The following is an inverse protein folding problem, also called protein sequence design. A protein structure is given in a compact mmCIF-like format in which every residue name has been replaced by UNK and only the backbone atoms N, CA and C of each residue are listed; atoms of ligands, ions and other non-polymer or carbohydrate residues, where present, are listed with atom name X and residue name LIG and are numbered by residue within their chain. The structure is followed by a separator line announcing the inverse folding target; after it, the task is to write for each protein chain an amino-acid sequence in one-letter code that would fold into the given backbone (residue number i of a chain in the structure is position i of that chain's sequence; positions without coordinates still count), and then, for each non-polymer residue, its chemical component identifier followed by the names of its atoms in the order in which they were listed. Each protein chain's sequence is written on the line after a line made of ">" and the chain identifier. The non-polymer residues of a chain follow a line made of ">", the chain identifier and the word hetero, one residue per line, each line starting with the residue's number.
data_IF_263290139546
#
_entry.id   IF_263290139546
#
_cell.length_a   1.000
_cell.length_b   1.000
_cell.length_c   1.000
_cell.angle_alpha   90.00
_cell.angle_beta   90.00
_cell.angle_gamma   90.00
#
_symmetry.space_group_name_H-M   'P 1'
#
loop_
_entity.id
_entity.type
_entity.pdbx_description
1 polymer ?
#
# COMPACT_ATOMS: atom_id res chain seq x y z
N UNK A 1 3.14 -18.44 -16.69
CA UNK A 1 3.10 -17.16 -15.45
C UNK A 1 4.45 -16.41 -15.38
N UNK A 2 5.46 -16.76 -15.04
CA UNK A 2 7.04 -16.03 -15.27
C UNK A 2 7.23 -16.00 -16.54
N UNK A 3 7.41 -17.08 -17.79
CA UNK A 3 7.53 -17.20 -19.17
C UNK A 3 6.43 -16.25 -19.58
N UNK A 4 5.44 -16.08 -19.28
CA UNK A 4 4.00 -15.25 -19.91
C UNK A 4 4.19 -13.79 -19.47
N UNK A 5 4.65 -13.53 -18.35
CA UNK A 5 4.74 -12.10 -17.85
C UNK A 5 6.36 -11.97 -19.05
N UNK A 6 7.74 -12.57 -19.13
CA UNK A 6 8.35 -12.03 -19.69
C UNK A 6 7.84 -11.97 -21.54
N UNK A 7 7.15 -12.69 -21.88
CA UNK A 7 6.90 -12.56 -23.33
C UNK A 7 5.96 -11.29 -23.54
N UNK A 8 5.06 -11.17 -22.62
CA UNK A 8 3.29 -10.04 -22.10
C UNK A 8 5.17 -8.77 -22.63
N UNK A 9 5.91 -8.67 -21.38
CA UNK A 9 6.86 -7.60 -21.53
C UNK A 9 7.77 -7.49 -22.83
N UNK A 10 7.30 -8.41 -23.42
CA UNK A 10 8.72 -7.85 -25.02
C UNK A 10 7.31 -7.56 -25.71
N UNK A 11 6.52 -8.34 -26.17
CA UNK A 11 5.06 -8.29 -27.17
C UNK A 11 4.49 -6.81 -27.02
N UNK A 12 3.83 -6.99 -25.52
CA UNK A 12 2.85 -5.42 -25.04
C UNK A 12 3.10 -5.10 -23.61
N UNK A 13 4.23 -4.25 -23.09
CA UNK A 13 4.38 -3.28 -21.96
C UNK A 13 3.39 -2.63 -21.57
N UNK A 14 2.54 -2.62 -22.33
CA UNK A 14 1.33 -1.81 -21.69
C UNK A 14 0.28 -2.56 -21.31
N UNK A 15 0.36 -3.62 -21.34
CA UNK A 15 -0.59 -5.17 -20.95
C UNK A 15 -1.59 -4.58 -20.27
N UNK A 16 -1.18 -4.32 -18.96
CA UNK A 16 -2.31 -3.42 -17.94
C UNK A 16 -2.95 -2.54 -18.28
N UNK A 17 -2.14 -1.56 -18.80
CA UNK A 17 -2.92 -0.51 -19.18
C UNK A 17 -4.10 -0.53 -20.08
N UNK A 18 -3.48 -1.20 -21.23
CA UNK A 18 -4.03 -1.61 -22.00
C UNK A 18 -6.12 -2.10 -21.48
N UNK A 19 -5.67 -3.58 -20.86
CA UNK A 19 -6.25 -4.28 -20.12
C UNK A 19 -7.63 -3.72 -19.24
N UNK A 20 -7.14 -2.89 -18.49
CA UNK A 20 -7.70 -1.40 -17.95
C UNK A 20 -8.70 -1.05 -18.65
N UNK A 21 -8.34 -0.61 -19.64
CA UNK A 21 -9.06 0.66 -20.04
C UNK A 21 -10.45 0.36 -20.92
N UNK A 22 -9.66 -1.07 -21.69
CA UNK A 22 -10.39 -1.63 -22.63
C UNK A 22 -11.41 -3.07 -21.91
N UNK A 23 -11.52 -2.88 -20.63
CA UNK A 23 -12.85 -3.33 -19.98
C UNK A 23 -13.45 -2.49 -19.74
N UNK A 24 -12.94 -1.12 -18.82
CA UNK A 24 -13.85 -0.09 -18.68
C UNK A 24 -14.52 0.20 -19.81
N UNK A 25 -13.97 0.39 -21.41
CA UNK A 25 -14.41 0.75 -22.64
C UNK A 25 -15.73 -0.09 -23.02
N UNK A 26 -15.24 -1.44 -22.45
CA UNK A 26 -16.63 -2.45 -23.14
C UNK A 26 -18.00 -2.73 -21.87
N UNK A 27 -17.29 -1.91 -20.54
CA UNK A 27 -18.65 -1.66 -19.67
C UNK A 27 -18.28 -2.63 -18.57
N UNK A 28 -17.30 -3.56 -18.73
CA UNK A 28 -16.73 -4.73 -18.12
C UNK A 28 -16.01 -3.71 -16.49
N UNK A 29 -16.67 -2.96 -15.78
CA UNK A 29 -15.99 -2.46 -14.81
C UNK A 29 -15.90 -2.74 -13.66
N UNK A 30 -14.20 -3.32 -13.25
CA UNK A 30 -13.67 -4.11 -12.26
C UNK A 30 -14.17 -2.99 -10.48
N UNK A 31 -14.58 -4.05 -10.03
CA UNK A 31 -14.91 -3.47 -8.55
C UNK A 31 -14.33 -4.34 -7.30
N UNK A 32 -14.06 -3.52 -5.89
CA UNK A 32 -13.02 -3.82 -4.86
C UNK A 32 -14.10 -3.81 -3.91
N UNK A 33 -14.32 -5.13 -2.83
CA UNK A 33 -15.17 -4.77 -1.72
C UNK A 33 -14.07 -4.02 -0.50
N UNK A 34 -14.49 -2.92 -0.41
CA UNK A 34 -13.39 -2.64 1.00
C UNK A 34 -13.88 -3.11 2.45
N UNK A 35 -12.65 -3.56 3.01
CA UNK A 35 -12.91 -4.20 4.59
C UNK A 35 -11.88 -3.22 5.31
N UNK A 36 -11.99 -3.64 6.56
CA UNK A 36 -11.40 -3.05 7.52
C UNK A 36 -10.81 -4.08 8.66
N UNK A 37 -9.85 -3.65 9.42
CA UNK A 37 -9.99 -4.60 10.80
C UNK A 37 -9.68 -3.38 11.81
N UNK A 38 -10.39 -3.67 13.00
CA UNK A 38 -10.13 -2.92 14.07
C UNK A 38 -9.45 -3.03 15.43
N UNK A 39 -8.79 -3.18 15.52
CA UNK A 39 -7.76 -3.04 17.12
C UNK A 39 -7.86 -2.09 18.07
N UNK A 40 -8.58 -2.26 19.32
CA UNK A 40 -8.29 -1.35 20.32
C UNK A 40 -6.82 -0.69 20.99
N UNK A 41 -6.60 0.34 21.54
CA UNK A 41 -5.67 0.90 21.98
C UNK A 41 -5.27 -0.25 23.09
N UNK A 42 -6.27 -0.63 23.97
CA UNK A 42 -5.35 -1.80 24.69
C UNK A 42 -4.90 -3.03 24.09
N UNK A 43 -5.55 -3.83 23.24
CA UNK A 43 -5.27 -4.49 22.07
C UNK A 43 -3.94 -4.23 21.55
N UNK A 44 -3.98 -3.35 20.91
CA UNK A 44 -2.43 -2.73 20.76
C UNK A 44 -1.31 -2.70 21.86
N UNK A 45 -1.39 -2.17 22.95
CA UNK A 45 -0.45 -2.26 24.07
C UNK A 45 0.28 -3.87 24.37
N UNK A 46 -0.83 -5.17 24.46
CA UNK A 46 -0.92 -6.29 24.60
C UNK A 46 -0.68 -6.87 23.54
N UNK A 47 -0.63 -6.54 22.33
CA UNK A 47 -0.23 -7.12 21.60
C UNK A 47 0.98 -8.36 21.43
N UNK A 48 1.38 -9.06 20.43
CA UNK A 48 2.48 -9.90 21.24
C UNK A 48 3.57 -9.57 19.67
N UNK A 49 3.52 -8.74 18.81
CA UNK A 49 3.94 -7.92 17.86
C UNK A 49 3.95 -6.14 17.55
N UNK A 50 4.77 -5.76 17.45
CA UNK A 50 4.67 -4.67 17.29
C UNK A 50 3.50 -4.01 16.21
N UNK A 51 1.79 -3.52 16.58
CA UNK A 51 0.61 -3.45 15.47
C UNK A 51 1.40 -2.63 14.56
N UNK A 52 2.42 -1.56 14.59
CA UNK A 52 2.54 -0.46 13.76
C UNK A 52 3.90 -1.33 13.04
N UNK A 53 4.49 -2.25 12.83
CA UNK A 53 5.17 -2.57 11.96
C UNK A 53 4.58 -3.45 10.82
N UNK A 54 4.86 -2.62 9.36
CA UNK A 54 4.42 -2.63 8.25
C UNK A 54 4.88 -3.64 7.87
N UNK A 55 5.84 -4.53 7.94
CA UNK A 55 6.31 -5.92 7.60
C UNK A 55 5.12 -7.11 8.37
N UNK A 56 4.45 -6.80 8.97
CA UNK A 56 3.54 -7.39 9.74
C UNK A 56 2.14 -7.22 9.28
N UNK A 57 1.37 -8.54 9.52
CA UNK A 57 0.02 -8.71 9.45
C UNK A 57 -0.66 -8.87 10.33
N UNK A 58 -2.15 -8.35 10.92
CA UNK A 58 -2.70 -8.62 11.85
C UNK A 58 -3.65 -9.67 11.04
N UNK A 59 -3.17 -11.00 12.27
CA UNK A 59 -4.11 -12.38 11.83
C UNK A 59 -5.69 -11.99 11.70
N UNK A 60 -6.39 -12.15 11.29
CA UNK A 60 -8.10 -12.51 10.58
C UNK A 60 -8.56 -13.39 11.83
N UNK A 61 -8.00 -14.01 12.53
CA UNK A 61 -8.05 -14.59 13.56
C UNK A 61 -8.76 -14.12 14.37
N UNK A 62 -7.60 -13.13 14.91
CA UNK A 62 -7.65 -12.16 15.83
C UNK A 62 -8.64 -11.15 15.31
N UNK A 63 -8.36 -10.67 14.40
CA UNK A 63 -9.00 -9.47 14.15
C UNK A 63 -9.69 -9.49 12.68
N UNK A 64 -10.96 -9.70 12.81
CA UNK A 64 -11.53 -9.81 11.62
C UNK A 64 -11.64 -9.45 10.77
N UNK A 65 -11.85 -9.78 9.48
CA UNK A 65 -12.00 -8.49 8.26
C UNK A 65 -13.45 -7.73 8.83
N UNK A 66 -13.84 -6.54 8.73
CA UNK A 66 -15.51 -5.94 8.58
C UNK A 66 -15.84 -5.56 7.24
N UNK A 67 -16.70 -5.85 6.92
CA UNK A 67 -17.34 -5.14 5.14
C UNK A 67 -17.41 -3.25 5.23
N UNK A 68 -16.54 -2.90 4.49
CA UNK A 68 -17.32 -1.05 4.54
C UNK A 68 -17.87 -0.75 3.31
N UNK A 69 -17.55 -1.05 2.18
CA UNK A 69 -17.97 -0.61 1.11
C UNK A 69 -17.76 -1.29 0.08
N UNK A 70 -17.93 -0.47 -1.56
CA UNK A 70 -17.42 -1.01 -2.77
C UNK A 70 -16.18 -0.12 -3.76
N UNK A 71 -15.65 -0.40 -3.94
CA UNK A 71 -15.26 0.66 -5.36
C UNK A 71 -15.26 0.31 -6.05
N UNK A 72 -15.70 0.97 -7.18
CA UNK A 72 -15.91 0.59 -8.67
C UNK A 72 -15.23 1.56 -9.82
N UNK A 73 -14.05 1.20 -10.90
CA UNK A 73 -14.05 2.18 -11.57
C UNK A 73 -14.42 1.68 -13.14
N UNK A 74 -15.50 2.42 -13.58
CA UNK A 74 -16.47 2.75 -14.10
C UNK A 74 -16.24 4.41 -15.93
N UNK A 75 -14.78 4.78 -15.27
CA UNK A 75 -14.62 6.02 -16.06
C UNK A 75 -13.37 5.64 -16.45
N UNK A 76 -13.34 5.53 -17.91
CA UNK A 76 -11.69 5.75 -18.57
C UNK A 76 -11.29 7.20 -18.32
N UNK A 77 -9.92 8.17 -18.47
CA UNK A 77 -9.67 9.35 -18.26
C UNK A 77 -9.65 9.67 -19.75
N UNK A 78 -10.15 10.96 -20.46
CA UNK A 78 -10.07 12.01 -21.28
C UNK A 78 -8.51 12.28 -21.71
N UNK A 79 -7.96 12.51 -20.89
CA UNK A 79 -6.75 12.70 -21.17
C UNK A 79 -5.65 12.11 -19.95
N UNK A 80 -4.50 11.67 -20.27
CA UNK A 80 -3.86 10.61 -19.69
C UNK A 80 -3.26 11.43 -19.00
N UNK A 81 -2.49 12.14 -19.58
CA UNK A 81 -1.47 13.41 -19.18
C UNK A 81 -2.23 14.85 -17.94
N UNK A 82 -3.19 14.94 -18.49
CA UNK A 82 -3.85 15.99 -17.07
C UNK A 82 -4.75 15.07 -15.97
N UNK A 83 -4.95 14.04 -16.36
CA UNK A 83 -5.81 12.81 -15.16
C UNK A 83 -4.96 11.94 -14.67
N UNK A 84 -4.23 11.26 -15.17
CA UNK A 84 -3.27 10.72 -14.51
C UNK A 84 -1.74 10.29 -14.17
N UNK A 85 -0.82 11.08 -15.10
CA UNK A 85 0.64 11.79 -14.99
C UNK A 85 0.31 12.89 -13.80
N UNK A 86 -0.24 13.87 -13.92
CA UNK A 86 -0.97 15.23 -13.18
C UNK A 86 -1.35 15.01 -11.37
N UNK A 87 -1.85 12.75 -11.37
CA UNK A 87 -2.36 12.81 -10.23
C UNK A 87 -1.58 12.72 -9.12
N UNK A 88 -1.89 13.71 -8.02
CA UNK A 88 -1.18 13.77 -6.70
C UNK A 88 -2.03 13.13 -5.49
N UNK A 89 -1.58 11.58 -4.97
CA UNK A 89 -2.09 11.35 -3.71
C UNK A 89 -1.04 11.27 -2.56
N UNK A 90 -1.63 12.12 -1.64
CA UNK A 90 -0.34 12.18 -0.28
C UNK A 90 -1.27 11.32 1.17
N UNK A 91 -0.80 10.36 2.25
CA UNK A 91 -1.40 10.32 2.95
C UNK A 91 -1.62 11.14 3.90
N UNK A 92 -1.18 12.56 3.93
CA UNK A 92 -1.35 13.50 4.36
C UNK A 92 -2.67 14.20 4.19
N UNK A 93 -3.63 13.64 3.21
CA UNK A 93 -4.69 14.38 2.68
C UNK A 93 -6.03 13.66 3.74
N UNK A 94 -5.60 13.30 4.89
CA UNK A 94 -6.74 12.80 5.66
C UNK A 94 -8.37 14.10 5.84
N UNK A 95 -9.23 12.94 6.67
CA UNK A 95 -10.35 13.63 6.43
C UNK A 95 -11.01 13.71 7.83
N UNK A 96 -12.05 14.26 8.48
CA UNK A 96 -12.27 14.06 10.44
C UNK A 96 -12.86 12.50 10.39
N UNK A 97 -12.43 12.14 11.11
CA UNK A 97 -12.34 10.68 11.60
C UNK A 97 -11.88 9.21 11.06
N UNK A 98 -10.58 10.28 10.48
CA UNK A 98 -9.46 9.30 10.03
C UNK A 98 -8.51 10.07 10.66
N UNK A 99 -6.96 9.29 11.57
CA UNK A 99 -6.18 9.61 11.82
C UNK A 99 -5.21 8.91 11.64
N UNK A 100 -3.28 9.33 12.06
CA UNK A 100 -2.49 8.58 11.53
C UNK A 100 -2.19 7.48 13.12
N UNK A 101 -1.61 6.31 12.79
CA UNK A 101 -0.76 5.66 13.04
C UNK A 101 1.17 5.73 13.46
N UNK A 102 1.07 5.73 14.40
CA UNK A 102 2.74 5.92 15.53
C UNK A 102 3.51 5.09 14.05
N UNK A 103 3.47 4.39 13.03
CA UNK A 103 4.05 3.40 12.07
C UNK A 103 5.43 4.55 11.35
N UNK A 104 6.86 4.06 11.58
CA UNK A 104 7.82 5.33 11.11
C UNK A 104 7.43 5.10 9.92
N UNK A 105 7.26 4.13 8.78
CA UNK A 105 7.29 4.35 7.68
C UNK A 105 5.72 4.94 7.36
N UNK A 106 4.82 5.13 7.76
CA UNK A 106 3.44 5.77 7.09
C UNK A 106 4.14 7.20 7.89
N UNK A 107 4.94 7.73 9.04
CA UNK A 107 5.52 9.15 9.52
C UNK A 107 6.12 9.91 8.21
N UNK A 108 7.10 8.76 7.86
CA UNK A 108 8.27 9.28 7.03
C UNK A 108 7.32 9.43 5.22
N UNK A 109 6.43 8.79 4.96
CA UNK A 109 5.34 9.30 3.70
C UNK A 109 4.83 10.28 4.38
N UNK A 110 3.59 10.96 5.09
CA UNK A 110 2.86 11.92 5.37
C UNK A 110 3.88 13.07 5.16
N UNK A 111 5.04 13.29 5.19
CA UNK A 111 5.89 14.41 4.48
C UNK A 111 6.53 14.08 3.09
N UNK A 112 6.77 12.89 2.70
CA UNK A 112 7.95 12.54 1.67
C UNK A 112 6.97 13.01 0.26
N UNK A 113 5.22 12.69 0.28
CA UNK A 113 4.50 13.26 -0.67
C UNK A 113 4.17 14.53 -1.17
N UNK A 114 3.98 15.06 0.02
CA UNK A 114 3.89 16.53 -0.37
C UNK A 114 5.04 17.08 -1.45
N UNK A 115 6.02 17.00 -0.61
CA UNK A 115 7.32 17.75 -0.93
C UNK A 115 7.68 17.40 -2.38
N UNK A 116 7.76 16.31 -2.55
CA UNK A 116 7.96 15.84 -4.22
C UNK A 116 7.07 15.96 -5.05
N UNK A 117 5.31 16.09 -4.68
CA UNK A 117 4.73 17.13 -5.04
C UNK A 117 4.54 18.74 -5.75
N UNK A 118 5.31 19.03 -4.45
CA UNK A 118 5.25 20.62 -4.99
C UNK A 118 6.61 20.51 -6.20
N UNK A 119 7.79 19.77 -6.23
CA UNK A 119 9.03 19.70 -7.27
C UNK A 119 7.75 19.10 -8.43
N UNK A 120 7.49 18.19 -8.10
CA UNK A 120 7.53 17.09 -9.34
C UNK A 120 6.09 18.10 -10.58
N UNK A 121 5.18 18.36 -9.69
CA UNK A 121 3.75 19.45 -9.92
C UNK A 121 3.53 20.79 -9.52
N UNK A 122 4.35 21.46 -9.10
CA UNK A 122 4.89 23.07 -8.97
C UNK A 122 3.75 23.30 -7.44
N UNK A 123 4.38 24.37 -7.05
CA UNK A 123 3.25 24.56 -5.82
C UNK A 123 1.66 25.08 -5.30
N UNK A 124 1.22 24.73 -6.98
CA UNK A 124 -0.20 25.10 -6.97
C UNK A 124 -0.67 24.00 -7.57
N UNK A 125 0.24 22.66 -7.52
CA UNK A 125 -0.76 21.34 -7.73
C UNK A 125 -1.87 21.20 -7.38
N UNK A 126 -2.54 21.56 -6.50
CA UNK A 126 -3.74 21.08 -5.89
C UNK A 126 -4.85 22.10 -6.60
N UNK A 127 -4.32 22.81 -7.60
CA UNK A 127 -5.32 23.55 -8.38
C UNK A 127 -5.77 23.07 -9.59
N UNK A 128 -4.64 22.08 -10.23
CA UNK A 128 -5.25 20.89 -10.95
C UNK A 128 -6.37 20.30 -10.83
N UNK A 129 -7.04 19.89 -11.84
CA UNK A 129 -8.24 19.24 -11.89
C UNK A 129 -8.56 18.15 -11.17
N UNK A 130 -7.93 17.44 -11.55
CA UNK A 130 -8.05 16.21 -11.22
C UNK A 130 -7.39 16.39 -9.17
N UNK A 131 -6.67 16.95 -8.62
CA UNK A 131 -5.82 17.25 -7.66
C UNK A 131 -7.19 17.85 -6.88
N UNK A 132 -7.72 19.19 -7.24
CA UNK A 132 -9.09 19.71 -6.39
C UNK A 132 -9.88 19.22 -5.94
N UNK A 133 -9.79 19.64 -4.50
CA UNK A 133 -10.96 19.52 -3.43
C UNK A 133 -12.54 19.64 -4.27
N UNK A 134 -12.67 19.54 -5.03
CA UNK A 134 -13.73 20.21 -5.84
C UNK A 134 -15.47 19.73 -4.68
N UNK A 135 -15.39 19.37 -3.88
CA UNK A 135 -16.38 18.93 -3.06
C UNK A 135 -16.35 19.61 -1.97
N UNK A 136 -15.32 20.36 -1.31
CA UNK A 136 -14.95 21.03 -0.52
C UNK A 136 -14.57 22.57 -1.37
N UNK A 137 -15.08 23.64 -0.47
CA UNK A 137 -14.16 24.76 -0.75
C UNK A 137 -13.02 25.19 -0.10
N UNK A 138 -11.87 25.30 -0.26
CA UNK A 138 -10.69 25.57 0.43
C UNK A 138 -11.05 27.33 0.91
N UNK A 139 -10.66 27.33 2.08
CA UNK A 139 -11.08 28.43 2.78
C UNK A 139 -9.66 28.93 3.96
N UNK A 140 -8.54 29.27 3.16
CA UNK A 140 -7.15 29.02 4.16
C UNK A 140 -6.32 30.71 3.63
N UNK A 141 -5.21 31.03 4.13
CA UNK A 141 -4.20 32.13 4.19
C UNK A 141 -3.31 31.32 2.96
N UNK A 142 -3.49 30.83 1.76
CA UNK A 142 -2.59 30.44 1.41
C UNK A 142 -2.40 31.44 0.01
N UNK A 143 -1.34 32.15 -0.41
CA UNK A 143 -1.17 33.13 -1.58
C UNK A 143 0.26 32.30 -2.59
N UNK A 144 -0.25 33.00 -3.70
CA UNK A 144 0.93 33.26 -4.79
C UNK A 144 1.13 32.17 -4.88
N UNK A 145 2.55 31.91 -5.49
CA UNK A 145 3.05 30.70 -6.37
C UNK A 145 3.32 30.04 -8.12
N UNK A 146 3.73 29.70 -8.36
CA UNK A 146 4.19 29.59 -9.54
C UNK A 146 2.54 28.83 -10.56
N UNK A 147 2.32 29.44 -11.10
CA UNK A 147 1.37 29.02 -12.17
C UNK A 147 -0.57 29.16 -11.22
N UNK A 148 -0.54 29.96 -10.40
CA UNK A 148 -1.05 30.26 -9.88
C UNK A 148 -2.81 30.61 -10.43
N UNK A 149 -3.80 30.19 -10.74
CA UNK A 149 -5.22 29.93 -11.54
C UNK A 149 -6.50 30.18 -10.69
N UNK A 150 -6.44 30.46 -9.57
CA UNK A 150 -7.48 30.60 -7.98
C UNK A 150 -6.73 30.64 -7.23
N UNK A 151 -6.98 32.67 -6.78
CA UNK A 151 -6.55 32.78 -5.40
C UNK A 151 -7.47 33.04 -4.49
N UNK A 152 -8.59 31.77 -4.21
CA UNK A 152 -9.70 31.98 -3.43
C UNK A 152 -10.62 32.71 -3.69
N UNK A 153 -10.79 32.98 -5.16
CA UNK A 153 -11.67 33.76 -5.78
C UNK A 153 -11.47 35.03 -5.86
N UNK A 154 -10.67 35.78 -6.49
CA UNK A 154 -9.73 36.80 -6.64
C UNK A 154 -9.32 36.96 -8.31
N UNK A 155 -9.22 35.70 -8.92
CA UNK A 155 -8.35 36.11 -10.41
C UNK A 155 -9.38 36.56 -11.47
N UNK A 156 -9.04 37.48 -12.12
CA UNK A 156 -9.78 37.82 -13.37
C UNK A 156 -9.69 37.00 -14.73
N UNK A 157 -9.52 35.98 -14.40
CA UNK A 157 -9.56 34.81 -15.20
C UNK A 157 -10.89 34.61 -15.86
N UNK A 158 -11.44 35.06 -16.62
CA UNK A 158 -12.13 34.26 -18.05
C UNK A 158 -12.62 33.38 -17.94
N UNK A 159 -13.52 32.54 -17.55
CA UNK A 159 -14.78 31.99 -17.72
C UNK A 159 -14.43 30.75 -17.42
N UNK A 160 -15.34 30.12 -16.52
CA UNK A 160 -16.34 28.33 -16.76
C UNK A 160 -17.15 28.19 -15.44
N UNK A 161 -16.95 29.14 -14.35
CA UNK A 161 -18.48 28.98 -13.69
C UNK A 161 -18.73 30.39 -13.17
N UNK A 162 -20.05 30.36 -12.92
CA UNK A 162 -20.46 31.80 -11.98
C UNK A 162 -20.17 31.98 -10.92
N UNK A 163 -19.47 32.90 -11.14
CA UNK A 163 -18.89 34.05 -10.36
C UNK A 163 -20.13 34.13 -9.37
N UNK A 164 -20.29 33.67 -8.04
CA UNK A 164 -21.06 33.86 -6.85
C UNK A 164 -20.09 34.86 -5.92
N UNK A 165 -20.92 36.58 -5.82
CA UNK A 165 -20.39 37.37 -5.40
C UNK A 165 -20.24 37.26 -4.02
N UNK A 166 -19.58 36.12 -3.64
CA UNK A 166 -18.61 36.06 -2.12
C UNK A 166 -17.28 35.73 -2.54
N UNK A 167 -16.59 36.62 -3.08
CA UNK A 167 -15.47 36.60 -3.36
C UNK A 167 -14.32 36.75 -1.90
N UNK A 168 -13.85 36.00 -1.29
CA UNK A 168 -12.65 36.26 -0.63
C UNK A 168 -11.19 36.72 -0.83
N UNK A 169 -11.54 37.29 -2.14
CA UNK A 169 -10.32 37.96 -2.97
C UNK A 169 -9.72 38.84 -1.94
N UNK A 170 -10.55 39.65 -1.45
CA UNK A 170 -9.98 41.11 -0.78
C UNK A 170 -9.89 40.32 0.97
N UNK A 171 -10.29 38.65 1.26
CA UNK A 171 -9.93 38.43 2.37
C UNK A 171 -8.71 38.66 3.01
N UNK A 172 -8.46 39.13 4.46
CA UNK A 172 -7.20 38.84 5.18
C UNK A 172 -6.68 37.52 4.88
N UNK A 173 -4.69 37.67 4.43
CA UNK A 173 -4.00 36.12 4.17
C UNK A 173 -3.59 35.92 5.82
N UNK A 174 -3.70 36.30 6.70
CA UNK A 174 -2.92 35.96 7.67
C UNK A 174 -3.88 35.64 8.85
N UNK A 175 -3.59 35.01 9.70
CA UNK A 175 -4.70 34.29 10.94
C UNK A 175 -3.92 34.72 12.33
N UNK A 176 -4.49 35.09 13.58
CA UNK A 176 -6.35 35.60 13.62
C UNK A 176 -6.23 36.85 13.21
N UNK A 177 -7.57 37.50 12.58
CA UNK A 177 -8.03 38.21 11.68
C UNK A 177 -9.26 38.97 12.24
N UNK A 178 -9.33 40.54 12.28
CA UNK A 178 -10.84 41.03 12.86
C UNK A 178 -11.79 41.58 12.09
N UNK A 179 -11.78 40.72 10.74
CA UNK A 179 -12.16 41.28 9.51
C UNK A 179 -13.41 39.99 9.49
N UNK A 180 -13.42 39.31 10.46
CA UNK A 180 -14.46 38.20 10.16
C UNK A 180 -13.77 37.04 8.83
N UNK A 181 -12.54 37.03 8.61
CA UNK A 181 -12.53 36.17 7.79
C UNK A 181 -12.11 35.11 7.70
N UNK A 182 -11.28 34.60 8.25
CA UNK A 182 -10.74 33.06 8.03
C UNK A 182 -11.23 32.11 9.68
N UNK A 183 -11.44 31.29 9.92
CA UNK A 183 -11.77 30.99 11.23
C UNK A 183 -11.41 29.19 11.37
N UNK A 184 -10.95 28.78 12.42
CA UNK A 184 -10.41 27.38 13.01
C UNK A 184 -11.61 26.88 13.07
N UNK A 185 -11.69 25.73 12.82
CA UNK A 185 -12.85 24.37 13.17
C UNK A 185 -12.51 23.84 14.35
N UNK A 186 -12.73 24.19 15.79
CA UNK A 186 -12.21 23.55 17.11
C UNK A 186 -12.68 22.04 17.29
N UNK A 187 -14.15 22.09 16.37
CA UNK A 187 -14.66 20.42 16.60
C UNK A 187 -13.91 19.61 15.66
N UNK A 188 -12.54 19.92 15.07
CA UNK A 188 -11.93 18.91 14.08
C UNK A 188 -10.80 18.64 15.02
N UNK A 189 -10.32 18.96 15.74
CA UNK A 189 -9.36 18.70 16.65
C UNK A 189 -8.85 17.28 16.66
N UNK A 190 -7.90 16.64 16.46
CA UNK A 190 -6.68 15.80 16.10
C UNK A 190 -7.04 14.84 18.05
N UNK A 191 -6.94 13.20 17.74
CA UNK A 191 -7.05 12.85 18.57
C UNK A 191 -5.97 12.69 19.56
N UNK A 192 -6.17 13.07 20.85
CA UNK A 192 -5.12 13.66 21.83
C UNK A 192 -4.12 11.83 22.51
N UNK A 193 -3.44 11.53 22.13
CA UNK A 193 -2.49 10.69 23.10
C UNK A 193 -1.41 10.12 23.28
N UNK A 194 -1.02 9.62 24.50
CA UNK A 194 0.17 9.73 25.57
C UNK A 194 1.25 9.13 25.09
N UNK A 195 2.20 9.23 25.02
CA UNK A 195 3.59 9.19 24.50
C UNK A 195 4.26 9.20 25.86
N UNK A 196 5.30 7.55 25.42
CA UNK A 196 6.57 6.99 26.78
C UNK A 196 7.71 7.01 25.95
N UNK A 197 9.05 7.05 26.93
CA UNK A 197 10.14 6.52 26.41
C UNK A 197 10.97 8.17 26.25
N UNK A 198 12.19 7.86 25.65
CA UNK A 198 13.56 8.51 25.20
C UNK A 198 12.94 9.08 23.94
N UNK A 199 12.79 10.46 23.55
CA UNK A 199 12.99 11.15 21.98
C UNK A 199 14.39 10.67 21.77
N UNK A 200 14.86 9.68 20.64
CA UNK A 200 16.06 8.69 20.20
C UNK A 200 15.33 7.90 19.03
N UNK A 201 16.36 7.65 18.81
CA UNK A 201 16.83 6.63 17.17
C UNK A 201 16.44 5.28 17.76
N UNK A 202 15.64 4.66 17.77
CA UNK A 202 14.76 3.43 18.32
C UNK A 202 15.22 2.80 17.39
N UNK A 203 15.64 1.41 17.55
CA UNK A 203 16.17 0.33 16.69
C UNK A 203 14.44 -0.46 16.41
N UNK A 204 14.44 -0.93 15.09
CA UNK A 204 13.10 -1.59 14.61
C UNK A 204 13.29 -3.20 16.03
N UNK A 205 12.03 -3.87 16.43
CA UNK A 205 12.48 -4.59 16.84
C UNK A 205 12.64 -6.01 15.51
N UNK A 206 13.90 -6.86 15.51
CA UNK A 206 13.91 -7.95 14.76
C UNK A 206 13.50 -9.62 15.22
N UNK A 207 13.10 -9.45 16.44
CA UNK A 207 13.47 -11.16 17.25
C UNK A 207 11.97 -11.70 16.37
N UNK A 208 11.11 -11.02 15.90
CA UNK A 208 9.97 -11.68 14.87
C UNK A 208 9.70 -11.44 13.62
N UNK A 209 11.06 -11.25 12.97
CA UNK A 209 11.29 -11.14 11.38
C UNK A 209 10.89 -12.27 10.55
N UNK A 210 11.15 -13.64 11.25
CA UNK A 210 11.08 -14.96 10.81
C UNK A 210 9.35 -15.27 11.09
N UNK A 211 8.83 -15.12 12.10
CA UNK A 211 7.88 -15.84 12.11
C UNK A 211 6.48 -15.66 11.02
N UNK A 212 6.06 -14.78 10.81
CA UNK A 212 5.20 -14.67 9.85
C UNK A 212 5.44 -15.27 8.35
N UNK A 213 6.62 -14.80 7.65
CA UNK A 213 6.88 -16.06 6.56
C UNK A 213 7.30 -17.29 7.09
N UNK A 214 7.07 -17.77 8.38
CA UNK A 214 7.14 -19.00 7.90
C UNK A 214 6.18 -19.51 7.90
N UNK A 215 4.88 -19.07 9.27
CA UNK A 215 3.50 -19.16 8.70
C UNK A 215 2.90 -19.43 7.32
N UNK A 216 3.43 -18.54 6.70
CA UNK A 216 3.27 -18.12 5.21
C UNK A 216 3.46 -19.40 4.36
N UNK A 217 4.85 -19.98 4.63
CA UNK A 217 5.37 -20.72 4.19
C UNK A 217 4.83 -22.61 4.16
N UNK A 218 4.50 -22.42 5.93
CA UNK A 218 4.39 -23.95 6.35
C UNK A 218 3.16 -24.30 5.99
N UNK A 219 2.00 -23.18 5.93
CA UNK A 219 0.51 -23.40 5.52
C UNK A 219 0.51 -23.92 4.39
N UNK A 220 0.44 -25.09 4.38
CA UNK A 220 0.36 -26.00 2.96
C UNK A 220 -1.03 -26.77 3.64
N UNK A 221 -2.10 -26.93 2.11
CA UNK A 221 -3.26 -28.05 2.10
C UNK A 221 -2.21 -28.79 1.41
N UNK A 222 -2.19 -30.24 1.95
CA UNK A 222 -2.44 -31.66 0.94
C UNK A 222 -3.67 -31.69 0.53
N UNK A 223 -4.16 -31.32 -0.51
CA UNK A 223 -5.16 -31.77 -1.01
C UNK A 223 -4.50 -33.14 -1.75
N UNK A 224 -5.03 -34.21 -1.25
CA UNK A 224 -5.09 -35.42 -1.66
C UNK A 224 -6.16 -35.59 -2.15
N UNK A 225 -6.84 -35.79 -2.97
CA UNK A 225 -8.71 -36.40 -3.67
C UNK A 225 -9.20 -36.54 -2.54
N UNK A 226 -10.51 -35.73 -2.30
CA UNK A 226 -11.57 -36.24 -2.07
C UNK A 226 -12.08 -35.93 -0.24
N UNK A 227 -12.27 -34.92 0.28
CA UNK A 227 -13.37 -34.93 1.31
C UNK A 227 -14.22 -33.47 1.25
N UNK A 228 -15.77 -32.95 0.91
CA UNK A 228 -16.15 -31.88 0.89
C UNK A 228 -15.92 -31.83 2.67
N UNK A 229 -16.47 -29.93 3.17
CA UNK A 229 -15.70 -29.95 4.49
C UNK A 229 -17.71 -29.40 4.26
N UNK A 230 -18.49 -29.65 5.25
CA UNK A 230 -19.83 -29.11 5.46
C UNK A 230 -19.63 -28.15 6.87
N UNK A 231 -20.52 -26.98 6.56
CA UNK A 231 -20.60 -26.05 7.43
C UNK A 231 -21.32 -26.44 8.76
N UNK A 232 -20.60 -26.43 9.97
CA UNK A 232 -21.36 -26.00 11.41
C UNK A 232 -20.62 -25.23 11.83
N UNK A 233 -21.49 -24.63 12.66
CA UNK A 233 -21.11 -23.62 13.45
C UNK A 233 -20.76 -24.18 15.10
N UNK A 234 -19.82 -23.62 16.09
CA UNK A 234 -19.44 -23.84 17.15
C UNK A 234 -20.06 -22.92 18.06
N UNK A 235 -21.12 -23.37 19.32
CA UNK A 235 -20.89 -22.70 20.81
C UNK A 235 -20.05 -23.11 21.36
N UNK A 236 -19.26 -22.62 22.14
CA UNK A 236 -18.50 -22.89 23.82
C UNK A 236 -18.01 -22.48 24.05
N UNK A 237 -17.03 -22.68 25.17
CA UNK A 237 -15.85 -22.40 25.60
C UNK A 237 -14.98 -24.08 26.08
N UNK A 238 -13.71 -23.51 25.93
CA UNK A 238 -12.73 -24.27 26.36
C UNK A 238 -11.42 -24.22 25.75
N UNK A 239 -10.28 -23.70 25.95
CA UNK A 239 -9.08 -23.72 25.53
C UNK A 239 -8.40 -24.65 25.26
N UNK A 240 -8.15 -24.06 23.52
CA UNK A 240 -7.76 -25.05 21.99
C UNK A 240 -7.39 -23.73 21.69
N UNK A 241 -6.15 -24.07 20.82
CA UNK A 241 -5.24 -23.22 19.88
C UNK A 241 -6.45 -22.79 18.82
N UNK A 242 -6.91 -22.00 18.65
CA UNK A 242 -7.83 -21.43 17.61
C UNK A 242 -7.03 -21.87 16.40
N UNK A 243 -7.80 -22.51 15.27
CA UNK A 243 -7.39 -23.12 14.32
C UNK A 243 -7.08 -21.53 13.42
N UNK A 244 -6.37 -20.53 13.17
CA UNK A 244 -5.77 -19.74 12.51
C UNK A 244 -6.45 -20.38 10.72
N UNK A 245 -7.28 -19.97 10.55
CA UNK A 245 -7.65 -20.79 8.89
C UNK A 245 -7.38 -19.96 7.94
N UNK A 246 -6.00 -20.20 7.10
CA UNK A 246 -6.64 -20.23 5.74
C UNK A 246 -5.07 -20.92 5.02
N UNK A 247 -5.20 -22.04 4.35
CA UNK A 247 -4.18 -22.26 3.63
C UNK A 247 -3.39 -21.25 2.52
N UNK A 248 -2.23 -21.22 3.13
CA UNK A 248 -1.19 -20.02 2.35
C UNK A 248 -0.88 -20.50 0.78
N UNK A 249 0.02 -21.61 0.78
CA UNK A 249 0.41 -21.83 -0.27
C UNK A 249 -0.01 -23.58 -0.60
N UNK A 250 -0.47 -23.68 -2.29
CA UNK A 250 -0.15 -24.65 -2.42
C UNK A 250 1.39 -25.51 -2.82
N UNK A 251 1.33 -26.51 -3.20
CA UNK A 251 3.23 -27.35 -3.01
C UNK A 251 3.21 -26.34 -5.08
N UNK A 252 2.48 -26.66 -5.71
CA UNK A 252 2.87 -25.72 -7.02
C UNK A 252 3.13 -24.29 -6.56
N UNK A 253 2.32 -23.63 -5.86
CA UNK A 253 3.03 -22.36 -5.34
C UNK A 253 4.32 -22.70 -4.86
N UNK A 254 4.70 -23.02 -4.08
CA UNK A 254 6.16 -23.06 -3.47
C UNK A 254 6.80 -23.90 -4.12
N UNK A 255 6.74 -24.61 -5.06
CA UNK A 255 7.57 -24.52 -6.28
C UNK A 255 7.97 -23.28 -7.43
N UNK A 256 7.04 -22.84 -7.29
CA UNK A 256 7.05 -21.78 -8.08
C UNK A 256 7.46 -20.42 -7.44
N UNK A 257 7.58 -20.12 -6.01
CA UNK A 257 8.61 -19.38 -5.08
C UNK A 257 9.81 -19.84 -5.10
N UNK A 258 9.79 -20.62 -4.76
CA UNK A 258 11.86 -21.47 -5.35
C UNK A 258 11.97 -21.19 -6.14
N UNK A 259 11.22 -21.68 -7.52
CA UNK A 259 11.98 -21.11 -8.85
C UNK A 259 12.19 -19.95 -9.52
N UNK A 260 11.57 -19.51 -8.74
CA UNK A 260 11.23 -17.41 -8.94
C UNK A 260 12.57 -16.81 -7.76
N UNK A 261 12.59 -17.47 -6.70
CA UNK A 261 13.72 -17.21 -6.08
C UNK A 261 15.15 -17.40 -6.23
N UNK A 262 15.59 -18.97 -6.95
CA UNK A 262 16.82 -19.27 -7.54
C UNK A 262 16.64 -18.62 -8.64
N UNK A 263 16.07 -18.31 -9.43
CA UNK A 263 16.17 -17.73 -11.22
C UNK A 263 16.70 -16.29 -10.79
N UNK A 264 16.40 -15.36 -9.50
CA UNK A 264 16.90 -14.36 -8.95
C UNK A 264 18.15 -14.46 -8.38
N UNK A 265 18.50 -15.32 -7.80
CA UNK A 265 19.73 -15.86 -6.73
C UNK A 265 20.66 -16.28 -7.90
N UNK A 266 20.62 -16.80 -8.77
CA UNK A 266 22.13 -17.46 -9.96
C UNK A 266 22.86 -16.51 -10.15
N UNK A 267 22.17 -15.37 -10.43
CA UNK A 267 23.54 -14.32 -11.09
C UNK A 267 24.20 -13.48 -9.93
N UNK A 268 23.52 -13.59 -8.47
CA UNK A 268 24.22 -12.70 -7.10
C UNK A 268 25.03 -13.48 -7.13
N UNK A 269 26.33 -12.56 -6.11
CA UNK A 269 27.46 -13.15 -5.39
C UNK A 269 27.27 -14.44 -4.51
N UNK A 270 28.25 -15.21 -4.71
CA UNK A 270 28.13 -16.17 -3.58
C UNK A 270 27.56 -15.65 -1.92
N UNK A 271 28.46 -14.61 -1.76
CA UNK A 271 28.34 -14.19 -0.36
C UNK A 271 27.05 -13.41 0.00
N UNK A 272 26.42 -12.95 -1.43
CA UNK A 272 25.07 -12.28 -1.29
C UNK A 272 23.91 -13.85 -1.29
N UNK A 273 23.79 -14.86 -2.48
CA UNK A 273 23.61 -15.84 -2.28
C UNK A 273 23.60 -16.98 -0.75
N UNK A 274 24.44 -16.96 -0.17
CA UNK A 274 24.74 -17.45 1.56
C UNK A 274 23.88 -16.64 2.33
N UNK A 275 24.47 -15.46 2.56
CA UNK A 275 23.46 -14.55 3.47
C UNK A 275 22.28 -14.96 3.08
N UNK A 276 21.50 -14.75 2.10
CA UNK A 276 20.31 -14.82 1.76
C UNK A 276 19.65 -16.09 2.34
N UNK A 277 20.34 -17.09 1.94
CA UNK A 277 19.92 -18.66 1.90
C UNK A 277 19.97 -18.66 3.90
N UNK A 278 21.28 -18.37 4.43
CA UNK A 278 21.76 -18.83 5.40
C UNK A 278 20.86 -17.70 7.01
N UNK A 279 21.22 -16.60 6.25
CA UNK A 279 20.29 -15.37 7.50
C UNK A 279 19.01 -15.73 7.42
N UNK A 280 18.64 -15.42 6.00
CA UNK A 280 17.10 -15.47 5.47
C UNK A 280 16.56 -16.41 6.04
N UNK A 281 16.07 -17.40 5.00
CA UNK A 281 15.43 -18.57 4.79
C UNK A 281 15.85 -19.32 5.47
N UNK A 282 16.72 -19.43 6.35
CA UNK A 282 17.21 -21.02 7.08
C UNK A 282 16.29 -20.63 8.57
N UNK A 283 16.58 -19.17 8.54
CA UNK A 283 15.78 -18.63 9.81
C UNK A 283 14.00 -18.64 9.78
N UNK A 284 13.67 -18.47 8.57
CA UNK A 284 11.93 -18.66 8.02
C UNK A 284 12.20 -20.07 7.80
N UNK A 285 12.45 -21.09 7.66
CA UNK A 285 12.06 -22.32 7.39
C UNK A 285 13.24 -23.09 6.70
N UNK A 286 14.10 -24.21 7.65
CA UNK A 286 14.74 -25.21 6.55
C UNK A 286 14.56 -25.93 5.50
N UNK A 287 13.75 -25.81 5.33
CA UNK A 287 13.04 -26.75 3.99
C UNK A 287 12.72 -25.90 2.69
N UNK A 288 12.48 -24.70 3.15
CA UNK A 288 12.23 -23.43 2.43
C UNK A 288 14.12 -23.63 1.70
N UNK A 289 14.88 -23.32 2.90
CA UNK A 289 16.65 -22.72 2.81
C UNK A 289 16.61 -23.87 1.61
N UNK A 290 16.59 -25.19 1.82
CA UNK A 290 16.80 -26.16 1.07
C UNK A 290 16.81 -26.55 -0.16
N UNK A 291 15.33 -26.60 -0.35
CA UNK A 291 15.16 -26.27 -1.67
C UNK A 291 15.04 -25.23 -2.70
N UNK A 292 15.71 -24.25 -2.16
CA UNK A 292 15.97 -22.88 -2.82
C UNK A 292 17.60 -23.02 -3.35
N UNK A 293 18.56 -23.51 -1.81
CA UNK A 293 19.63 -24.20 -2.23
C UNK A 293 20.25 -24.89 -3.35
N UNK A 294 19.20 -25.93 -3.56
CA UNK A 294 19.38 -26.72 -4.99
C UNK A 294 19.20 -26.56 -6.09
N UNK A 295 17.71 -25.76 -5.93
CA UNK A 295 17.16 -25.05 -7.10
C UNK A 295 18.76 -23.78 -7.79
N UNK A 296 19.16 -23.09 -6.72
CA UNK A 296 19.94 -22.20 -7.40
C UNK A 296 21.56 -23.22 -8.07
N UNK A 297 21.63 -23.81 -7.17
CA UNK A 297 22.81 -25.21 -7.82
C UNK A 297 22.83 -25.03 -8.89
N UNK A 298 21.34 -26.10 -9.23
CA UNK A 298 20.99 -26.66 -10.38
C UNK A 298 20.86 -26.04 -11.70
N UNK A 299 20.50 -24.30 -11.23
CA UNK A 299 20.30 -23.37 -12.35
C UNK A 299 21.58 -23.27 -12.96
N UNK A 300 22.43 -22.70 -11.89
CA UNK A 300 24.36 -22.37 -12.20
C UNK A 300 25.11 -24.20 -13.18
N UNK A 301 24.50 -25.45 -12.63
CA UNK A 301 25.22 -25.95 -13.21
C UNK A 301 24.33 -26.06 -14.63
N UNK A 302 23.17 -25.75 -14.81
CA UNK A 302 22.52 -26.23 -16.32
C UNK A 302 23.72 -24.38 -16.97
N UNK A 303 23.49 -23.47 -16.77
CA UNK A 303 24.60 -22.03 -17.10
C UNK A 303 25.32 -22.75 -17.94
N UNK A 304 26.74 -23.41 -16.73
CA UNK A 304 28.16 -23.84 -17.09
C UNK A 304 27.60 -24.90 -18.24
N UNK A 305 26.98 -25.95 -18.24
CA UNK A 305 26.77 -26.75 -19.14
C UNK A 305 26.09 -26.15 -20.61
N UNK A 306 25.31 -25.22 -20.88
CA UNK A 306 25.31 -24.48 -21.67
C UNK A 306 26.25 -23.49 -22.61
N UNK A 307 26.97 -23.38 -21.56
CA UNK A 307 28.37 -22.66 -21.96
C UNK A 307 29.44 -23.91 -22.77
N UNK A 308 29.76 -24.48 -22.15
CA UNK A 308 30.61 -25.67 -22.72
C UNK A 308 29.88 -26.32 -24.07
N UNK A 309 28.75 -26.52 -24.20
CA UNK A 309 27.90 -27.19 -25.33
C UNK A 309 28.09 -26.02 -26.72
N UNK A 310 28.16 -24.91 -26.45
CA UNK A 310 28.14 -23.91 -27.73
C UNK A 310 29.64 -23.03 -28.19
N UNK A 311 30.59 -23.93 -27.52
CA UNK A 311 32.18 -24.28 -28.08
C UNK A 311 32.45 -25.46 -28.44
#
# INVERSE_FOLDING_TARGET
>A
MAEDARRLAGEDPDYSVRDLYNAIDKGDYPEWTLHIQIMTLEQADNWTMDPFDLTKIWPHAEFPLIPVGKLVLNRNPENYFAEVEQAAFSPSHLVPGIGFSPDKMLQGRILSYVDTQYHRLGPNHKQIPINCPYRARPSNTQRDGLMTIDSQGETNTVHFLPSKKNSLGNAPSYFPDSFNGHVEHKERIEHVYNLHGQVNRHAPNTDDDFVQPREFWRRVSSISAGRSVARTQPQARASKSVPLFWIVLKEDERERLVQNTAGMLKDASSVVQERFLENTYAKVDPDLASRVKKAVAGLISAKVELAHSNV
#
